data_IF_525626952739
#
_entry.id   IF_525626952739
#
_cell.length_a   1.000
_cell.length_b   1.000
_cell.length_c   1.000
_cell.angle_alpha   90.00
_cell.angle_beta   90.00
_cell.angle_gamma   90.00
#
_symmetry.space_group_name_H-M   'P 1'
#
loop_
_entity.id
_entity.type
_entity.pdbx_description
1 polymer ?
#
# COMPACT_ATOMS: atom_id res chain seq x y z
N UNK A 1 -15.29 -22.03 -6.84
CA UNK A 1 -13.65 -22.34 -6.53
C UNK A 1 -13.34 -22.69 -5.03
N UNK A 2 -12.35 -23.71 -4.91
CA UNK A 2 -12.13 -23.50 -3.40
C UNK A 2 -10.51 -23.49 -3.40
N UNK A 3 -10.24 -23.18 -2.10
CA UNK A 3 -8.28 -22.84 -1.64
C UNK A 3 -8.24 -22.93 -0.22
N UNK A 4 -7.33 -23.43 0.09
CA UNK A 4 -6.73 -23.71 1.57
C UNK A 4 -6.03 -22.90 1.83
N UNK A 5 -5.70 -21.81 2.84
CA UNK A 5 -4.65 -20.90 3.12
C UNK A 5 -4.16 -21.55 4.62
N UNK A 6 -2.62 -20.77 4.56
CA UNK A 6 -2.03 -20.73 5.92
C UNK A 6 -1.32 -19.71 6.31
N UNK A 7 -1.63 -19.04 6.97
CA UNK A 7 -0.93 -17.88 7.31
C UNK A 7 0.52 -18.30 8.49
N UNK A 8 1.49 -17.85 7.56
CA UNK A 8 2.49 -17.96 8.68
C UNK A 8 3.04 -16.58 9.55
N UNK A 9 2.81 -15.34 9.04
CA UNK A 9 3.14 -14.13 9.70
C UNK A 9 2.19 -13.21 9.31
N UNK A 10 1.58 -12.08 10.05
CA UNK A 10 1.23 -10.90 9.79
C UNK A 10 2.00 -10.00 10.56
N UNK A 11 2.52 -9.09 9.84
CA UNK A 11 3.55 -8.27 10.24
C UNK A 11 3.25 -6.73 9.87
N UNK A 12 2.93 -5.27 10.77
CA UNK A 12 2.82 -3.92 10.23
C UNK A 12 4.07 -3.31 9.95
N UNK A 13 4.27 -2.78 9.55
CA UNK A 13 5.70 -1.62 8.99
C UNK A 13 4.83 -0.56 9.01
N UNK A 14 5.74 0.59 9.13
CA UNK A 14 5.82 2.27 8.39
C UNK A 14 7.00 2.74 7.74
N UNK A 15 7.37 1.69 6.28
CA UNK A 15 7.72 2.00 5.29
C UNK A 15 7.61 0.66 4.73
N UNK A 16 7.92 0.72 3.34
CA UNK A 16 8.16 -0.77 2.13
C UNK A 16 9.37 -0.34 1.95
N UNK A 17 10.52 -1.48 2.07
CA UNK A 17 11.64 -1.45 2.24
C UNK A 17 12.51 -1.00 0.80
N UNK A 18 11.70 -1.37 -0.08
CA UNK A 18 11.76 -1.62 -1.44
C UNK A 18 11.54 0.15 -2.38
N UNK A 19 10.73 0.57 -1.87
CA UNK A 19 10.23 1.82 -2.36
C UNK A 19 10.96 2.52 -2.99
N UNK A 20 11.99 3.29 -2.02
CA UNK A 20 12.29 4.37 -2.44
C UNK A 20 14.22 3.85 -2.98
N UNK A 21 14.70 4.16 -3.59
CA UNK A 21 16.12 3.73 -3.88
C UNK A 21 17.05 4.95 -3.96
N UNK A 22 18.33 4.55 -4.34
CA UNK A 22 19.70 5.19 -3.79
C UNK A 22 19.08 7.10 -5.40
N UNK A 23 18.67 6.80 -6.25
CA UNK A 23 18.02 7.62 -7.28
C UNK A 23 17.00 8.16 -7.44
N UNK A 24 15.84 7.80 -6.40
CA UNK A 24 14.92 8.58 -5.55
C UNK A 24 15.28 9.71 -4.91
N UNK A 25 16.68 9.18 -4.00
CA UNK A 25 16.72 10.29 -2.87
C UNK A 25 17.99 11.27 -3.21
N UNK A 26 18.64 10.85 -4.89
CA UNK A 26 19.64 11.89 -5.22
C UNK A 26 18.23 12.77 -6.06
N UNK A 27 17.26 12.46 -7.05
CA UNK A 27 16.75 13.47 -7.39
C UNK A 27 15.78 14.76 -6.79
N UNK A 28 15.48 13.59 -5.49
CA UNK A 28 14.58 14.83 -4.75
C UNK A 28 15.50 15.70 -3.65
N UNK A 29 16.75 15.48 -3.54
CA UNK A 29 17.84 16.00 -2.89
C UNK A 29 18.12 17.55 -3.99
N UNK A 30 18.12 17.17 -4.74
CA UNK A 30 18.24 18.17 -6.40
C UNK A 30 17.33 19.07 -6.26
N UNK A 31 15.98 18.45 -6.18
CA UNK A 31 14.48 19.00 -5.90
C UNK A 31 14.86 20.25 -4.54
N UNK A 32 15.26 19.84 -3.55
CA UNK A 32 15.33 20.56 -2.50
C UNK A 32 16.71 21.31 -2.39
N UNK A 33 16.82 21.47 -3.99
CA UNK A 33 18.46 22.45 -3.54
C UNK A 33 19.56 22.02 -3.21
N UNK A 34 19.43 20.43 -2.80
CA UNK A 34 20.96 19.88 -2.40
C UNK A 34 21.60 19.58 -4.03
N UNK A 35 22.73 19.90 -4.71
CA UNK A 35 23.14 19.57 -5.56
C UNK A 35 24.32 18.97 -5.55
N UNK A 36 24.92 17.83 -5.89
CA UNK A 36 25.87 16.75 -5.95
C UNK A 36 26.13 16.07 -4.55
N UNK A 37 24.99 15.36 -4.22
CA UNK A 37 24.71 14.01 -3.00
C UNK A 37 25.62 12.59 -4.20
N UNK A 38 26.95 12.85 -4.25
CA UNK A 38 27.82 11.85 -4.76
C UNK A 38 27.69 10.47 -3.88
N UNK A 39 26.45 10.21 -2.84
CA UNK A 39 26.42 9.02 -1.97
C UNK A 39 25.78 8.16 -2.94
N UNK A 40 26.33 6.44 -2.60
CA UNK A 40 25.69 5.24 -3.31
C UNK A 40 24.69 5.02 -1.77
N UNK A 41 24.73 5.05 -0.49
CA UNK A 41 24.46 4.59 0.67
C UNK A 41 22.61 5.37 1.27
N UNK A 42 21.66 4.48 0.89
CA UNK A 42 20.48 5.09 1.02
C UNK A 42 20.05 5.90 2.01
N UNK A 43 21.26 5.32 3.37
CA UNK A 43 20.54 5.96 4.74
C UNK A 43 21.24 7.38 4.56
N UNK A 44 22.46 7.83 4.30
CA UNK A 44 22.80 8.42 4.37
C UNK A 44 22.70 9.68 3.26
N UNK A 45 22.10 9.06 2.29
CA UNK A 45 21.00 9.97 1.30
C UNK A 45 19.76 10.38 1.99
N UNK A 46 19.10 9.01 2.28
CA UNK A 46 17.33 9.88 3.70
C UNK A 46 17.96 10.83 4.19
N UNK A 47 19.29 10.85 5.51
CA UNK A 47 19.52 11.37 6.31
C UNK A 47 19.65 12.94 5.14
N UNK A 48 20.88 13.19 4.51
CA UNK A 48 20.89 13.86 3.57
C UNK A 48 19.25 14.81 3.30
N UNK A 49 18.92 13.92 2.83
CA UNK A 49 17.03 14.53 2.66
C UNK A 49 16.52 14.99 3.26
N UNK A 50 16.46 14.64 4.81
CA UNK A 50 15.56 14.79 5.61
C UNK A 50 16.64 16.31 6.64
N UNK A 51 17.66 16.62 6.27
CA UNK A 51 18.35 17.92 6.32
C UNK A 51 17.98 18.70 5.77
N UNK A 52 17.72 18.37 4.34
CA UNK A 52 17.51 19.13 3.51
C UNK A 52 15.80 19.66 3.36
N UNK A 53 15.17 18.90 3.37
CA UNK A 53 13.48 19.32 3.91
C UNK A 53 13.38 20.14 5.04
N UNK A 54 13.53 20.00 6.16
CA UNK A 54 13.89 20.51 7.25
C UNK A 54 13.83 21.88 6.89
N UNK A 55 13.98 22.70 5.84
CA UNK A 55 14.58 24.06 5.64
C UNK A 55 12.97 24.50 5.11
N UNK A 56 12.11 23.79 4.40
CA UNK A 56 10.78 24.16 3.93
C UNK A 56 9.74 23.95 4.62
N UNK A 57 8.51 24.99 4.67
CA UNK A 57 7.44 24.13 5.44
C UNK A 57 6.42 22.87 5.00
N UNK A 58 5.68 21.80 6.00
CA UNK A 58 5.35 20.90 6.24
C UNK A 58 4.89 20.79 4.13
N UNK A 59 3.75 21.64 4.19
CA UNK A 59 2.75 21.52 3.08
C UNK A 59 4.26 21.58 1.71
N UNK A 60 4.65 22.63 2.01
CA UNK A 60 5.92 22.95 0.59
C UNK A 60 6.64 21.53 0.10
N UNK A 61 7.07 21.02 1.16
CA UNK A 61 7.88 19.73 1.06
C UNK A 61 6.65 18.71 0.38
N UNK A 62 5.50 18.87 0.91
CA UNK A 62 4.75 17.48 0.76
C UNK A 62 4.34 17.92 -1.00
N UNK A 63 4.53 19.01 -1.25
CA UNK A 63 3.95 19.28 -2.71
C UNK A 63 5.44 19.15 -3.71
N UNK A 64 6.72 19.18 -3.63
CA UNK A 64 7.72 18.54 -3.67
C UNK A 64 8.03 17.10 -4.05
N UNK A 65 7.48 16.53 -2.94
CA UNK A 65 7.52 14.83 -3.36
C UNK A 65 6.51 14.22 -3.77
N UNK A 66 5.37 14.75 -3.89
CA UNK A 66 4.03 14.38 -4.55
C UNK A 66 4.04 14.75 -5.98
N UNK A 67 5.15 15.63 -6.28
CA UNK A 67 4.90 16.42 -7.59
C UNK A 67 6.60 15.39 -8.33
N UNK A 68 7.43 14.83 -7.65
CA UNK A 68 8.64 14.33 -7.72
C UNK A 68 7.85 12.97 -8.33
N UNK A 69 6.62 12.03 -7.54
CA UNK A 69 6.11 11.01 -7.96
C UNK A 69 4.57 10.63 -8.50
N UNK A 70 4.17 11.50 -8.46
CA UNK A 70 2.97 12.05 -9.34
C UNK A 70 2.40 12.85 -10.26
N UNK A 71 3.26 13.61 -10.90
CA UNK A 71 3.23 14.48 -11.76
C UNK A 71 2.59 13.80 -13.05
N UNK A 72 3.41 12.63 -13.08
CA UNK A 72 2.33 11.87 -14.57
C UNK A 72 0.81 11.67 -14.46
N UNK A 73 0.59 12.17 -12.82
CA UNK A 73 -1.05 11.16 -12.73
C UNK A 73 -1.64 12.56 -12.17
N UNK A 74 -1.58 13.26 -11.40
CA UNK A 74 -2.08 14.54 -10.78
C UNK A 74 -1.48 15.90 -11.62
N UNK A 75 -2.16 16.47 -11.91
CA UNK A 75 -1.75 18.16 -12.09
C UNK A 75 -1.40 18.68 -11.05
N UNK A 76 -0.61 20.03 -11.33
CA UNK A 76 -0.26 20.68 -10.40
C UNK A 76 -1.19 21.27 -9.17
N UNK A 77 -2.90 21.32 -9.58
CA UNK A 77 -3.84 22.07 -8.78
C UNK A 77 -4.24 20.99 -7.74
N UNK A 78 -3.81 19.36 -8.15
CA UNK A 78 -4.42 18.49 -6.94
C UNK A 78 -2.96 18.34 -5.97
N UNK A 79 -1.74 18.50 -6.46
CA UNK A 79 -0.37 18.16 -6.16
C UNK A 79 -0.81 19.22 -4.96
N UNK A 80 -1.03 20.40 -5.03
CA UNK A 80 -0.95 21.26 -4.28
C UNK A 80 -2.12 21.33 -3.16
N UNK A 81 -3.35 20.66 -3.88
CA UNK A 81 -4.24 20.46 -2.59
C UNK A 81 -4.07 19.55 -1.68
N UNK A 82 -3.47 18.41 -2.23
CA UNK A 82 -3.17 17.10 -1.19
C UNK A 82 -1.98 17.57 -0.47
N UNK A 83 -1.07 18.33 -0.74
CA UNK A 83 0.24 18.49 0.07
C UNK A 83 -0.44 19.08 1.50
N UNK A 84 -1.73 20.00 1.71
CA UNK A 84 -2.35 20.47 3.03
C UNK A 84 -3.15 18.81 3.08
N UNK A 85 -4.00 18.71 2.53
CA UNK A 85 -4.89 17.56 3.34
C UNK A 85 -4.15 16.07 3.61
N UNK A 86 -2.66 15.90 3.60
CA UNK A 86 -2.07 14.98 4.13
C UNK A 86 -2.02 15.22 5.71
N UNK A 87 -1.78 16.69 5.93
CA UNK A 87 -1.75 17.25 7.23
C UNK A 87 -2.88 16.71 8.26
N UNK A 88 -4.33 16.70 7.50
CA UNK A 88 -5.30 16.87 8.24
C UNK A 88 -5.94 14.85 8.36
N UNK A 89 -5.86 14.68 7.46
CA UNK A 89 -6.79 13.06 6.76
C UNK A 89 -5.52 11.88 6.58
N UNK A 90 -6.27 10.93 6.96
CA UNK A 90 -4.99 9.79 5.88
C UNK A 90 -5.18 9.47 4.50
N UNK A 91 -4.82 10.39 4.22
CA UNK A 91 -4.92 10.54 2.62
C UNK A 91 -4.66 9.31 1.67
N UNK A 92 -3.36 8.44 2.30
CA UNK A 92 -3.13 6.85 1.96
C UNK A 92 -3.91 5.94 1.88
N UNK A 93 -4.82 6.61 2.70
CA UNK A 93 -6.28 5.26 2.73
C UNK A 93 -7.73 5.53 2.45
N UNK A 94 -7.72 7.01 2.24
CA UNK A 94 -9.02 7.91 1.98
C UNK A 94 -9.17 8.47 0.48
N UNK A 95 -8.15 8.51 0.26
CA UNK A 95 -7.99 8.88 -1.41
C UNK A 95 -8.75 8.66 -2.35
N UNK A 96 -9.79 8.57 -3.37
CA UNK A 96 -10.65 8.09 -4.17
C UNK A 96 -9.67 7.02 -5.05
N UNK A 97 -8.79 7.62 -5.25
CA UNK A 97 -8.11 6.59 -6.68
C UNK A 97 -7.11 5.43 -6.01
N UNK A 98 -7.95 3.86 -5.85
CA UNK A 98 -7.01 3.46 -4.34
C UNK A 98 -5.60 2.96 -4.95
N UNK A 99 -5.75 3.06 -6.69
CA UNK A 99 -4.29 2.58 -7.55
C UNK A 99 -3.01 3.55 -6.57
N UNK A 100 -3.44 4.60 -6.35
CA UNK A 100 -2.28 5.50 -5.49
C UNK A 100 -2.36 5.55 -4.28
N UNK A 101 -3.04 4.85 -3.26
CA UNK A 101 -2.74 4.36 -1.90
C UNK A 101 -1.10 3.69 -1.36
N UNK A 102 -0.48 3.48 -2.11
CA UNK A 102 0.51 2.76 -1.93
C UNK A 102 1.88 4.12 -2.14
N UNK A 103 1.69 4.63 -2.99
CA UNK A 103 2.56 5.88 -3.59
C UNK A 103 2.37 6.89 -2.56
N UNK A 104 0.79 7.24 -2.09
CA UNK A 104 0.70 8.07 -1.23
C UNK A 104 1.24 7.71 0.13
N UNK A 105 0.85 6.31 0.62
CA UNK A 105 1.63 5.62 1.97
C UNK A 105 3.51 6.13 2.13
N UNK A 106 3.71 5.39 0.92
CA UNK A 106 5.53 6.18 1.09
C UNK A 106 5.55 7.31 0.97
N UNK A 107 4.83 8.14 0.15
CA UNK A 107 5.50 9.84 0.47
C UNK A 107 4.91 9.82 1.80
N UNK A 108 3.95 9.92 1.96
CA UNK A 108 3.67 10.36 3.95
C UNK A 108 4.82 9.54 5.01
N UNK A 109 5.04 8.47 5.03
CA UNK A 109 5.53 7.84 5.75
C UNK A 109 7.20 8.51 5.30
N UNK A 110 7.59 8.81 4.69
CA UNK A 110 9.02 9.44 4.08
C UNK A 110 8.63 11.27 5.00
N UNK A 111 7.43 12.16 4.65
CA UNK A 111 7.39 13.05 5.23
C UNK A 111 6.92 13.12 7.01
N UNK A 112 6.21 12.33 7.13
CA UNK A 112 5.86 11.71 8.38
C UNK A 112 7.73 11.55 9.11
N UNK A 113 8.55 10.66 8.67
CA UNK A 113 9.98 11.09 9.49
C UNK A 113 10.60 12.07 9.44
N UNK A 114 10.34 12.70 8.36
CA UNK A 114 11.79 13.85 8.41
C UNK A 114 10.96 15.19 9.28
N UNK A 115 9.36 14.72 9.36
CA UNK A 115 8.81 16.06 10.66
C UNK A 115 8.42 15.56 11.05
N UNK A 116 9.04 14.55 12.41
CA UNK A 116 8.56 14.12 13.56
C UNK A 116 7.36 13.70 13.72
N UNK A 117 6.26 13.27 13.02
CA UNK A 117 5.18 12.73 13.04
C UNK A 117 4.38 14.30 13.07
N UNK A 118 4.60 15.20 12.49
CA UNK A 118 3.56 16.26 11.55
C UNK A 118 2.52 15.50 10.88
N UNK A 119 2.77 15.16 9.89
CA UNK A 119 1.84 14.04 9.29
C UNK A 119 1.85 12.99 10.01
N UNK A 120 0.23 12.77 9.52
CA UNK A 120 -0.70 11.28 10.06
C UNK A 120 0.14 9.86 10.48
N UNK A 121 0.42 9.41 11.27
CA UNK A 121 0.97 8.43 11.13
C UNK A 121 0.08 7.02 10.29
N UNK A 122 0.00 6.13 9.22
CA UNK A 122 -0.54 5.27 8.62
C UNK A 122 0.44 3.83 8.33
N UNK A 123 0.19 2.82 8.13
CA UNK A 123 0.73 1.59 8.49
C UNK A 123 0.55 0.58 7.36
N UNK A 124 1.88 -0.07 6.84
CA UNK A 124 1.30 -1.28 5.97
C UNK A 124 1.27 -2.71 6.43
N UNK A 125 -0.11 -3.76 5.77
CA UNK A 125 0.59 -5.04 6.56
C UNK A 125 0.97 -5.41 5.34
N UNK A 126 1.73 -6.69 6.32
CA UNK A 126 2.66 -7.47 5.31
C UNK A 126 2.13 -8.97 5.78
N UNK A 127 1.66 -9.63 4.82
CA UNK A 127 1.14 -11.73 5.05
C UNK A 127 1.94 -12.47 4.28
N UNK A 128 2.41 -13.09 5.26
CA UNK A 128 3.43 -14.72 4.57
C UNK A 128 2.37 -15.57 4.51
N UNK A 129 1.88 -16.46 3.31
CA UNK A 129 1.03 -17.28 3.70
C UNK A 129 1.17 -17.90 2.35
N UNK A 130 0.59 -19.38 2.79
CA UNK A 130 0.48 -20.65 1.45
C UNK A 130 -0.85 -20.41 1.17
N UNK A 131 -1.42 -20.57 -0.04
CA UNK A 131 -2.56 -20.62 -0.77
C UNK A 131 -2.85 -22.15 -1.78
N UNK A 132 -3.29 -23.13 -1.52
CA UNK A 132 -3.32 -24.29 -1.87
C UNK A 132 -4.69 -24.40 -2.86
N UNK A 133 -4.64 -24.67 -4.31
CA UNK A 133 -5.87 -24.27 -5.11
C UNK A 133 -6.87 -25.85 -4.83
N UNK A 134 -7.80 -26.04 -4.12
CA UNK A 134 -8.19 -27.35 -4.17
C UNK A 134 -9.25 -27.92 -5.17
N UNK A 135 -8.82 -29.41 -5.92
CA UNK A 135 -9.21 -29.56 -6.77
C UNK A 135 -9.71 -29.13 -8.16
N UNK A 136 -10.63 -28.57 -8.44
CA UNK A 136 -10.51 -28.07 -10.10
C UNK A 136 -10.24 -26.45 -9.77
N UNK A 137 -10.20 -25.68 -8.81
CA UNK A 137 -9.55 -24.43 -8.65
C UNK A 137 -8.50 -23.95 -9.31
N UNK A 138 -8.95 -22.62 -9.55
CA UNK A 138 -7.38 -22.25 -10.67
C UNK A 138 -6.25 -22.07 -9.86
N UNK A 139 -4.83 -22.58 -10.75
CA UNK A 139 -3.77 -22.68 -9.99
C UNK A 139 -3.24 -21.52 -10.30
N UNK A 140 -3.29 -20.17 -10.90
CA UNK A 140 -3.07 -19.02 -11.21
C UNK A 140 -3.53 -18.24 -10.00
N UNK A 141 -3.07 -18.12 -9.16
CA UNK A 141 -3.39 -17.56 -7.77
C UNK A 141 -2.84 -15.94 -8.23
N UNK A 142 -4.22 -14.87 -7.93
CA UNK A 142 -4.36 -13.52 -8.40
C UNK A 142 -4.86 -12.65 -7.20
N UNK A 143 -4.21 -11.70 -7.39
CA UNK A 143 -5.09 -10.52 -6.30
C UNK A 143 -6.68 -10.63 -5.78
N UNK A 144 -7.34 -10.69 -6.90
CA UNK A 144 -9.04 -11.03 -6.55
C UNK A 144 -8.80 -12.31 -5.81
N UNK A 145 -8.18 -13.56 -6.13
CA UNK A 145 -8.18 -14.41 -5.60
C UNK A 145 -7.92 -14.54 -4.24
N UNK A 146 -6.86 -14.12 -3.76
CA UNK A 146 -6.12 -13.59 -2.63
C UNK A 146 -7.30 -13.25 -1.62
N UNK A 147 -7.79 -11.87 -2.29
CA UNK A 147 -8.46 -11.40 -1.65
C UNK A 147 -9.80 -11.62 -1.19
N UNK A 148 -10.65 -12.33 -2.32
CA UNK A 148 -11.81 -12.88 -1.85
C UNK A 148 -11.58 -13.65 -0.90
N UNK A 149 -10.39 -14.88 -0.66
CA UNK A 149 -10.00 -15.58 0.13
C UNK A 149 -9.60 -14.96 1.82
N UNK A 150 -8.94 -13.82 1.60
CA UNK A 150 -9.23 -13.03 2.83
C UNK A 150 -9.87 -12.55 3.59
N UNK A 151 -11.34 -12.18 2.63
CA UNK A 151 -12.61 -11.27 3.01
C UNK A 151 -13.21 -12.43 4.08
N UNK A 152 -13.18 -14.00 3.50
CA UNK A 152 -13.92 -14.41 4.71
C UNK A 152 -12.99 -15.20 5.80
N UNK A 153 -12.21 -14.76 6.20
CA UNK A 153 -11.44 -14.99 7.26
C UNK A 153 -10.87 -13.36 7.80
N UNK A 154 -11.64 -12.42 7.24
CA UNK A 154 -11.96 -10.82 7.83
C UNK A 154 -12.59 -11.08 9.16
N UNK A 155 -13.20 -10.04 10.04
CA UNK A 155 -14.12 -9.82 11.00
C UNK A 155 -14.92 -8.97 9.82
N UNK A 156 -16.37 -9.13 10.71
CA UNK A 156 -17.57 -8.67 9.66
C UNK A 156 -17.59 -7.58 9.45
N UNK A 157 -17.14 -6.58 9.67
CA UNK A 157 -16.63 -5.09 10.21
C UNK A 157 -15.57 -4.82 9.53
N UNK A 158 -14.77 -5.36 8.84
CA UNK A 158 -13.49 -5.30 8.15
C UNK A 158 -14.27 -4.36 7.08
N UNK A 159 -13.30 -3.19 6.58
CA UNK A 159 -13.39 -2.15 5.53
C UNK A 159 -13.89 -2.84 4.14
N UNK A 160 -12.54 -4.15 3.91
CA UNK A 160 -13.10 -5.08 2.71
C UNK A 160 -14.56 -5.47 2.27
N UNK A 161 -15.01 -6.17 3.51
CA UNK A 161 -16.40 -6.55 3.57
C UNK A 161 -17.28 -5.45 3.49
N UNK A 162 -17.17 -4.37 4.04
CA UNK A 162 -17.96 -3.23 4.17
C UNK A 162 -18.08 -2.34 2.53
N UNK A 163 -17.48 -2.20 1.73
CA UNK A 163 -17.13 -2.02 0.71
C UNK A 163 -17.39 -2.51 -0.32
N UNK A 164 -16.80 -3.53 -0.97
CA UNK A 164 -16.66 -4.38 -1.46
C UNK A 164 -17.39 -6.00 -1.00
N UNK A 165 -18.65 -5.54 -0.79
CA UNK A 165 -19.35 -6.78 -0.02
C UNK A 165 -19.83 -7.59 -1.69
N UNK A 166 -20.60 -6.88 -2.45
CA UNK A 166 -20.77 -6.93 -3.86
C UNK A 166 -20.15 -8.32 -4.75
N UNK A 167 -18.61 -7.40 -4.97
CA UNK A 167 -17.57 -7.80 -5.44
C UNK A 167 -17.04 -9.33 -4.90
N UNK A 168 -16.84 -9.45 -3.62
CA UNK A 168 -16.29 -10.10 -2.90
C UNK A 168 -17.37 -11.28 -2.91
N UNK A 169 -19.12 -11.54 -2.95
CA UNK A 169 -19.70 -12.27 -3.47
C UNK A 169 -20.08 -12.59 -5.17
N UNK A 170 -19.14 -12.02 -5.89
CA UNK A 170 -19.27 -12.46 -7.30
C UNK A 170 -20.61 -11.87 -8.29
N UNK A 171 -21.37 -10.54 -6.95
CA UNK A 171 -22.41 -9.79 -7.49
C UNK A 171 -22.30 -9.02 -8.57
N UNK A 172 -20.62 -8.38 -8.51
CA UNK A 172 -20.02 -7.19 -9.63
C UNK A 172 -18.62 -8.01 -9.76
N UNK A 173 -17.92 -7.46 -11.05
CA UNK A 173 -16.94 -7.33 -11.21
C UNK A 173 -15.81 -6.81 -9.74
N UNK A 174 -14.58 -7.43 -9.86
CA UNK A 174 -13.44 -7.28 -8.66
C UNK A 174 -12.28 -6.46 -9.13
N UNK A 175 -12.36 -5.29 -9.90
CA UNK A 175 -11.24 -4.38 -10.37
C UNK A 175 -10.40 -4.10 -9.30
N UNK A 176 -11.16 -3.36 -8.07
CA UNK A 176 -10.29 -2.69 -7.04
C UNK A 176 -9.04 -3.96 -6.44
N UNK A 177 -9.59 -5.27 -6.50
CA UNK A 177 -8.95 -6.44 -6.06
C UNK A 177 -7.39 -5.49 -6.48
N UNK A 178 -7.02 -5.29 -7.44
CA UNK A 178 -5.55 -5.23 -7.77
C UNK A 178 -4.70 -4.27 -7.18
N UNK A 179 -5.90 -2.83 -6.75
CA UNK A 179 -5.74 -1.47 -6.28
C UNK A 179 -5.54 -2.04 -4.27
N UNK A 180 -6.44 -2.43 -3.98
CA UNK A 180 -6.42 -3.47 -2.32
C UNK A 180 -5.21 -4.01 -1.96
N UNK A 181 -4.45 -4.83 -2.76
CA UNK A 181 -3.43 -5.57 -2.89
C UNK A 181 -2.34 -4.71 -3.35
N UNK A 182 -1.48 -4.08 -2.76
CA UNK A 182 -0.67 -3.48 -3.41
C UNK A 182 0.15 -3.68 -3.87
N UNK A 183 0.72 -5.14 -3.51
CA UNK A 183 1.67 -6.12 -4.04
C UNK A 183 1.57 -7.50 -3.70
N UNK A 184 1.45 -8.35 -4.41
CA UNK A 184 1.51 -10.13 -4.36
C UNK A 184 2.68 -10.68 -4.73
N UNK A 185 3.83 -11.36 -4.17
CA UNK A 185 4.77 -11.90 -4.76
C UNK A 185 4.29 -13.60 -4.36
N UNK A 186 5.28 -14.31 -5.13
CA UNK A 186 5.04 -16.02 -5.30
C UNK A 186 6.45 -16.40 -4.75
N UNK A 187 7.07 -16.74 -3.96
CA UNK A 187 8.37 -17.39 -3.77
C UNK A 187 7.91 -19.03 -3.57
N UNK A 188 8.00 -19.84 -4.59
CA UNK A 188 7.83 -21.42 -4.79
C UNK A 188 6.20 -21.40 -4.44
N UNK A 189 6.53 -22.09 -3.32
CA UNK A 189 4.65 -22.27 -2.55
C UNK A 189 4.19 -21.21 -1.71
N UNK A 190 4.89 -20.42 -1.34
CA UNK A 190 4.59 -19.20 -0.79
C UNK A 190 4.49 -17.93 -1.04
N UNK A 191 3.65 -17.20 -0.34
CA UNK A 191 2.93 -15.99 -0.81
C UNK A 191 3.18 -15.12 0.19
N UNK A 192 3.83 -13.60 -0.50
CA UNK A 192 3.68 -12.43 0.79
C UNK A 192 2.64 -11.43 -0.42
N UNK A 193 2.13 -11.00 0.34
CA UNK A 193 1.00 -9.87 0.44
C UNK A 193 0.85 -8.61 0.84
N UNK A 194 1.52 -7.50 0.59
CA UNK A 194 1.52 -6.29 1.16
C UNK A 194 0.12 -5.29 0.65
N UNK A 195 -0.39 -4.67 1.66
CA UNK A 195 -2.10 -3.89 1.68
C UNK A 195 -1.56 -2.87 2.39
N UNK A 196 -2.65 -1.70 3.04
CA UNK A 196 -2.81 -0.78 3.90
C UNK A 196 -3.61 -1.34 4.95
N UNK A 197 -3.30 -1.08 6.40
CA UNK A 197 -3.85 -1.61 7.78
C UNK A 197 -4.89 -1.49 7.93
N UNK A 198 -5.28 0.32 6.73
CA UNK A 198 -6.42 0.35 6.62
C UNK A 198 -7.68 -0.68 6.27
N UNK A 199 -7.01 -1.58 5.50
CA UNK A 199 -8.00 -2.63 4.30
C UNK A 199 -8.23 -3.79 5.30
N UNK A 200 -6.99 -3.86 5.56
CA UNK A 200 -6.74 -5.69 6.25
C UNK A 200 -5.55 -5.30 7.47
N UNK A 201 -5.71 -4.55 8.77
CA UNK A 201 -5.50 -4.70 9.79
C UNK A 201 -5.02 -6.02 10.67
N UNK A 202 -3.59 -5.96 11.41
CA UNK A 202 -3.03 -7.55 11.93
C UNK A 202 -3.96 -7.89 12.71
N UNK A 203 -5.13 -7.00 13.34
CA UNK A 203 -5.87 -7.87 14.57
C UNK A 203 -7.27 -8.23 13.90
N UNK A 204 -7.01 -7.59 12.63
CA UNK A 204 -8.67 -8.18 11.60
C UNK A 204 -8.53 -9.71 11.41
N UNK A 205 -7.39 -10.35 11.31
CA UNK A 205 -7.82 -11.63 10.71
C UNK A 205 -7.82 -13.01 11.89
N UNK A 206 -8.89 -13.88 11.21
CA UNK A 206 -10.08 -14.32 12.65
C UNK A 206 -9.00 -16.15 12.34
N UNK A 207 -8.40 -16.41 11.89
CA UNK A 207 -7.38 -17.86 12.06
C UNK A 207 -6.23 -17.86 11.14
N UNK A 208 -5.20 -18.38 11.51
CA UNK A 208 -4.13 -18.62 11.10
C UNK A 208 -4.33 -19.76 9.65
N UNK A 209 -5.54 -21.20 9.98
CA UNK A 209 -5.70 -21.92 8.97
C UNK A 209 -6.94 -21.83 8.55
N UNK A 210 -7.28 -21.90 7.27
CA UNK A 210 -8.49 -21.78 6.87
C UNK A 210 -9.01 -22.29 5.66
N UNK A 211 -10.36 -22.70 5.34
CA UNK A 211 -10.62 -23.07 3.98
C UNK A 211 -11.72 -21.62 3.29
N UNK A 212 -11.50 -21.32 2.04
CA UNK A 212 -12.04 -20.26 1.30
C UNK A 212 -12.70 -20.79 0.26
N UNK A 213 -14.14 -20.32 -0.32
CA UNK A 213 -14.92 -20.87 -1.30
C UNK A 213 -15.39 -19.69 -2.13
N UNK A 214 -14.73 -19.30 -2.87
CA UNK A 214 -14.99 -18.11 -3.84
C UNK A 214 -15.76 -18.47 -5.22
N UNK A 215 -16.10 -17.09 -5.89
CA UNK A 215 -16.71 -17.00 -7.00
C UNK A 215 -16.42 -16.20 -7.56
N UNK A 216 -16.28 -16.48 -8.81
CA UNK A 216 -16.09 -15.11 -9.62
C UNK A 216 -17.54 -15.00 -10.75
N UNK A 217 -17.61 -13.67 -10.85
CA UNK A 217 -18.43 -12.41 -11.46
C UNK A 217 -18.41 -13.37 -13.16
N UNK A 218 -19.46 -13.59 -13.27
CA UNK A 218 -20.45 -13.99 -14.70
C UNK A 218 -21.17 -12.85 -15.33
N UNK A 219 -20.76 -11.82 -16.49
CA UNK A 219 -21.53 -10.95 -17.41
C UNK A 219 -22.52 -11.73 -17.93
N UNK A 220 -23.29 -12.87 -17.71
CA UNK A 220 -24.54 -13.38 -18.45
C UNK A 220 -25.57 -12.73 -18.87
#
# INVERSE_FOLDING_TARGET
MKYAIKIHKISTVNALPDYWNSNDFKQLLEKFGFADAESTDIKELQELLFMAIADYETNEAAAIVLDYKLSEHLNQGQIDQLSHEMLLDKISEEYPEIWLHKDLFSINQLLYKAYNGKFLNTEATIVDFEITPIKNADKTITKEIVLKCFAQNLTKSNVVNRLFGNQVLAKEAFEEANDVIWDLQKNDHQYKMITSDYWMGKNEFLSGDFEAAIEFFDEE
#
